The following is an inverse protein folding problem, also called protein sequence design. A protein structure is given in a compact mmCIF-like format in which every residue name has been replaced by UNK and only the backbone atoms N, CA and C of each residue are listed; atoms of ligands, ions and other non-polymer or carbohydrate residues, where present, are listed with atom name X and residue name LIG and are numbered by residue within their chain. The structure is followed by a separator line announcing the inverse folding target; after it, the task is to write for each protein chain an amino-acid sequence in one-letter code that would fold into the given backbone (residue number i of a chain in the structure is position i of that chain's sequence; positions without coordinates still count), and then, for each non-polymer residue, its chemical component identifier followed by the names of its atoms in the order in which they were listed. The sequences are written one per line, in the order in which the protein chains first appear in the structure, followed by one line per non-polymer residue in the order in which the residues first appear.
data_IF_434210369185
#
_entry.id   IF_434210369185
#
_cell.length_a   1.000
_cell.length_b   1.000
_cell.length_c   1.000
_cell.angle_alpha   90.00
_cell.angle_beta   90.00
_cell.angle_gamma   90.00
#
_symmetry.space_group_name_H-M   'P 1'
#
loop_
_entity.id
_entity.type
_entity.pdbx_description
1 polymer ?
#
# COMPACT_ATOMS: atom_id res chain seq x y z
N UNK A 1 13.55 -3.76 21.97
CA UNK A 1 12.51 -3.69 22.78
C UNK A 1 13.03 -4.86 23.79
N UNK A 2 13.16 -5.99 23.53
CA UNK A 2 14.28 -6.92 24.45
C UNK A 2 15.04 -6.31 25.37
N UNK A 3 16.33 -5.45 24.64
CA UNK A 3 17.48 -4.72 25.47
C UNK A 3 16.78 -4.15 26.75
N UNK A 4 15.82 -3.35 26.41
CA UNK A 4 15.25 -2.24 27.15
C UNK A 4 13.89 -2.21 27.78
N UNK A 5 13.52 -3.75 28.13
CA UNK A 5 12.64 -4.19 29.03
C UNK A 5 11.02 -3.77 28.48
N UNK A 6 10.77 -3.81 27.16
CA UNK A 6 9.34 -3.30 26.53
C UNK A 6 8.60 -4.28 26.77
N UNK A 7 7.17 -3.82 27.67
CA UNK A 7 6.07 -4.67 27.98
C UNK A 7 5.50 -5.52 26.35
N UNK A 8 5.95 -4.46 25.44
CA UNK A 8 5.24 -4.65 23.37
C UNK A 8 6.31 -5.51 22.77
N UNK A 9 7.47 -6.32 23.60
CA UNK A 9 8.83 -6.94 22.70
C UNK A 9 7.53 -8.33 22.47
N UNK A 10 6.99 -8.45 22.78
CA UNK A 10 6.51 -9.96 22.43
C UNK A 10 5.62 -9.64 20.62
N UNK A 11 4.75 -8.49 20.47
CA UNK A 11 4.26 -7.90 19.46
C UNK A 11 5.20 -7.65 18.63
N UNK A 12 6.43 -6.79 18.96
CA UNK A 12 7.55 -6.13 18.04
C UNK A 12 8.56 -7.81 17.48
N UNK A 13 8.69 -8.76 18.10
CA UNK A 13 8.96 -9.84 17.81
C UNK A 13 8.50 -10.50 16.27
N UNK A 14 7.26 -9.98 16.45
CA UNK A 14 6.66 -11.21 15.30
C UNK A 14 6.55 -10.55 13.77
N UNK A 15 6.65 -11.23 13.06
CA UNK A 15 6.91 -11.62 11.30
C UNK A 15 6.05 -10.73 10.66
N UNK A 16 5.27 -9.91 11.30
CA UNK A 16 4.09 -9.20 10.63
C UNK A 16 3.74 -8.31 11.44
N UNK A 17 3.39 -7.35 11.08
CA UNK A 17 2.99 -5.91 12.37
C UNK A 17 1.50 -6.50 12.42
N UNK A 18 0.70 -6.69 11.83
CA UNK A 18 -0.37 -7.68 11.96
C UNK A 18 -0.80 -7.58 13.66
N UNK A 19 0.10 -8.15 14.43
CA UNK A 19 -0.46 -8.08 15.91
C UNK A 19 -0.19 -6.88 16.70
N UNK A 20 1.12 -6.18 16.24
CA UNK A 20 0.81 -4.62 16.66
C UNK A 20 -0.28 -3.87 15.84
N UNK A 21 -0.36 -4.10 15.19
CA UNK A 21 -2.13 -3.09 14.46
C UNK A 21 -3.43 -3.20 15.20
N UNK A 22 -3.28 -5.03 15.48
CA UNK A 22 -4.32 -4.91 16.50
C UNK A 22 -3.97 -4.82 17.89
N UNK A 23 -3.05 -4.52 18.20
CA UNK A 23 -3.02 -4.30 19.68
C UNK A 23 -3.48 -2.42 19.77
N UNK A 24 -3.76 -1.77 18.93
CA UNK A 24 -4.45 -0.35 18.92
C UNK A 24 -3.76 0.55 19.41
N UNK A 25 -4.26 1.66 19.12
CA UNK A 25 -3.85 3.05 19.28
C UNK A 25 -2.76 3.43 20.42
N UNK A 26 -3.31 2.63 21.78
CA UNK A 26 -2.49 2.74 22.71
C UNK A 26 -1.09 2.45 22.78
N UNK A 27 -0.76 0.71 22.36
CA UNK A 27 -0.23 0.50 21.96
C UNK A 27 1.33 1.05 21.06
N UNK A 28 0.36 1.63 20.23
CA UNK A 28 1.11 2.06 19.33
C UNK A 28 1.82 3.81 19.33
N UNK A 29 1.11 4.28 20.30
CA UNK A 29 1.77 5.69 21.32
C UNK A 29 2.86 5.34 21.79
N UNK A 30 2.75 4.05 22.53
CA UNK A 30 3.66 3.80 23.78
C UNK A 30 4.88 3.42 23.13
N UNK A 31 4.36 2.56 21.85
CA UNK A 31 5.88 1.73 21.48
C UNK A 31 6.44 3.21 20.77
N UNK A 32 6.40 4.11 20.04
CA UNK A 32 6.54 5.25 19.40
C UNK A 32 7.03 6.65 20.40
N UNK A 33 6.65 6.38 21.74
CA UNK A 33 7.24 7.26 22.54
C UNK A 33 8.70 6.52 23.18
N UNK A 34 8.54 5.65 22.81
CA UNK A 34 9.89 4.74 23.76
C UNK A 34 10.84 4.48 22.37
N UNK A 35 10.54 4.29 21.09
CA UNK A 35 11.31 4.16 20.04
C UNK A 35 11.99 5.29 19.90
N UNK A 36 11.61 6.78 19.83
CA UNK A 36 12.24 8.14 20.02
C UNK A 36 12.79 8.14 21.38
N UNK A 37 12.36 7.87 22.68
CA UNK A 37 13.40 7.61 23.83
C UNK A 37 14.75 6.84 23.32
N UNK A 38 14.43 5.82 23.17
CA UNK A 38 15.68 5.23 23.13
C UNK A 38 16.90 5.31 22.06
N UNK A 39 16.38 6.05 20.94
CA UNK A 39 16.80 6.64 20.02
C UNK A 39 17.65 8.44 19.91
N UNK A 40 16.85 8.83 20.88
CA UNK A 40 17.09 10.30 21.22
C UNK A 40 17.62 10.40 22.27
N UNK A 41 17.52 9.79 23.28
CA UNK A 41 18.26 9.97 24.99
C UNK A 41 19.72 9.32 25.18
N UNK A 42 20.50 10.33 25.36
CA UNK A 42 21.97 9.81 25.18
C UNK A 42 22.74 8.37 25.95
N UNK A 43 21.65 8.47 27.34
CA UNK A 43 21.62 6.99 28.16
C UNK A 43 21.65 5.60 27.56
N UNK A 44 20.93 5.60 26.63
CA UNK A 44 20.14 4.98 25.84
C UNK A 44 21.25 4.26 24.75
N UNK A 45 21.99 4.75 24.15
CA UNK A 45 23.00 4.86 22.75
C UNK A 45 23.81 3.35 23.10
N UNK A 46 24.39 2.85 23.86
CA UNK A 46 25.45 2.43 23.81
C UNK A 46 24.60 0.68 24.43
N UNK A 47 23.03 0.86 24.20
CA UNK A 47 22.59 -0.70 24.45
C UNK A 47 21.37 -0.28 22.87
N UNK A 48 21.81 0.51 22.35
CA UNK A 48 20.72 0.88 21.06
C UNK A 48 22.15 0.59 19.70
N UNK A 49 23.27 1.31 19.70
CA UNK A 49 23.72 1.19 18.63
C UNK A 49 24.18 0.39 18.01
N UNK A 50 24.40 -1.45 18.64
CA UNK A 50 24.68 -2.90 18.36
C UNK A 50 23.39 -3.47 17.38
N UNK A 51 22.61 -2.71 17.61
CA UNK A 51 21.26 -3.05 17.39
C UNK A 51 20.83 -2.47 15.94
N UNK A 52 21.03 -1.43 15.79
CA UNK A 52 21.29 -1.08 14.58
C UNK A 52 21.85 -1.69 13.28
N UNK A 53 20.95 -1.60 12.33
CA UNK A 53 20.96 -2.59 10.62
C UNK A 53 20.47 -0.94 9.50
N UNK A 54 21.95 -1.51 8.87
CA UNK A 54 22.14 -0.50 7.35
C UNK A 54 20.67 -0.67 6.72
N UNK A 55 19.69 0.09 6.02
CA UNK A 55 18.71 0.14 5.19
C UNK A 55 18.98 -0.80 4.07
N UNK A 56 20.47 -0.38 3.70
CA UNK A 56 20.60 -0.72 2.49
C UNK A 56 21.08 -2.68 2.39
N UNK A 57 21.25 -3.13 3.71
CA UNK A 57 21.93 -4.45 4.33
C UNK A 57 20.62 -5.46 4.82
N UNK A 58 19.39 -4.72 4.70
CA UNK A 58 18.23 -5.64 5.02
C UNK A 58 17.40 -5.83 4.09
N UNK A 59 16.69 -7.09 3.62
CA UNK A 59 15.82 -6.88 2.88
C UNK A 59 14.23 -6.89 3.62
N UNK A 60 13.51 -5.83 2.64
CA UNK A 60 12.15 -5.46 3.25
C UNK A 60 11.00 -6.64 2.88
N UNK A 61 10.25 -6.90 3.66
CA UNK A 61 9.07 -7.55 3.40
C UNK A 61 6.96 -7.00 3.38
N UNK A 62 6.34 -7.43 2.88
CA UNK A 62 5.15 -7.27 3.21
C UNK A 62 4.71 -6.81 4.73
N UNK A 63 4.44 -5.85 4.91
CA UNK A 63 4.26 -5.29 6.82
C UNK A 63 3.14 -6.17 7.21
N UNK A 64 2.20 -6.40 6.48
CA UNK A 64 1.23 -6.90 6.94
C UNK A 64 0.63 -7.98 5.97
N UNK A 65 -0.31 -9.06 6.81
CA UNK A 65 -1.37 -9.31 5.54
C UNK A 65 -2.24 -8.44 5.16
N UNK A 66 -2.59 -8.33 3.96
CA UNK A 66 -3.83 -7.72 3.21
C UNK A 66 -5.16 -8.73 3.29
N UNK A 67 -6.09 -8.66 4.47
CA UNK A 67 -7.19 -9.78 4.26
C UNK A 67 -7.93 -9.11 3.07
N UNK A 68 -8.46 -7.53 3.45
CA UNK A 68 -8.82 -7.32 2.30
C UNK A 68 -8.65 -5.73 1.72
N UNK A 69 -8.34 -5.54 0.39
CA UNK A 69 -7.95 -4.65 -0.44
C UNK A 69 -8.97 -3.94 -1.03
N UNK A 70 -9.16 -2.11 -0.73
CA UNK A 70 -10.50 -1.82 -1.57
C UNK A 70 -9.35 -0.64 -2.48
N UNK A 71 -10.08 -0.22 -3.71
CA UNK A 71 -9.20 0.75 -4.08
C UNK A 71 -10.53 2.09 -4.36
N UNK A 72 -10.31 3.72 -4.66
CA UNK A 72 -10.90 4.62 -4.20
C UNK A 72 -10.72 5.32 -5.43
N UNK A 73 -11.96 5.82 -6.67
CA UNK A 73 -11.96 7.14 -7.31
C UNK A 73 -11.60 8.50 -6.85
N UNK A 74 -11.00 8.81 -5.95
CA UNK A 74 -11.08 10.11 -5.02
C UNK A 74 -10.29 11.04 -5.73
N UNK A 75 -9.55 11.16 -7.29
CA UNK A 75 -9.01 12.32 -6.90
C UNK A 75 -9.60 13.09 -8.36
N UNK A 76 -10.53 14.13 -8.15
CA UNK A 76 -11.30 14.83 -8.92
C UNK A 76 -10.31 15.16 -10.51
N UNK A 77 -9.43 15.39 -10.39
CA UNK A 77 -8.43 15.80 -11.63
C UNK A 77 -8.40 13.98 -12.48
N UNK A 78 -7.90 13.61 -11.87
CA UNK A 78 -7.97 11.75 -12.45
C UNK A 78 -9.30 11.95 -12.95
N UNK A 79 -10.13 12.27 -12.45
CA UNK A 79 -11.84 11.18 -12.26
C UNK A 79 -11.93 12.06 -14.11
N UNK A 80 -12.04 13.49 -13.94
CA UNK A 80 -11.97 14.19 -15.27
C UNK A 80 -11.18 14.28 -16.59
N UNK A 81 -10.56 13.72 -16.05
CA UNK A 81 -9.57 13.46 -17.49
C UNK A 81 -9.95 12.34 -18.25
N UNK A 82 -10.39 10.84 -17.45
CA UNK A 82 -10.73 10.14 -17.32
C UNK A 82 -12.14 10.05 -18.44
N UNK A 83 -12.85 10.68 -17.48
CA UNK A 83 -13.78 11.25 -18.37
C UNK A 83 -14.15 11.86 -19.59
N UNK A 84 -13.04 12.42 -19.74
CA UNK A 84 -13.45 13.21 -21.00
C UNK A 84 -12.93 12.89 -21.84
N UNK A 85 -11.89 11.95 -21.90
CA UNK A 85 -11.26 11.00 -22.85
C UNK A 85 -12.56 9.60 -23.22
N UNK A 86 -13.78 9.55 -22.50
CA UNK A 86 -14.61 8.15 -22.41
C UNK A 86 -15.89 9.22 -23.00
N UNK A 87 -16.07 9.92 -22.59
CA UNK A 87 -17.32 10.88 -22.59
C UNK A 87 -16.52 12.69 -23.50
N UNK A 88 -16.12 12.71 -24.38
CA UNK A 88 -15.75 13.59 -25.08
C UNK A 88 -16.51 15.10 -25.07
N UNK A 89 -18.02 14.08 -25.62
CA UNK A 89 -19.18 15.44 -25.79
C UNK A 89 -20.25 15.00 -24.08
N UNK A 90 -19.73 14.72 -23.54
CA UNK A 90 -20.83 14.49 -21.93
C UNK A 90 -20.14 15.37 -21.04
N UNK A 91 -20.54 14.78 -19.90
CA UNK A 91 -20.43 15.40 -18.62
C UNK A 91 -19.09 14.68 -18.22
N UNK A 92 -17.58 14.78 -17.74
CA UNK A 92 -16.72 14.41 -17.12
C UNK A 92 -16.93 13.64 -15.78
N UNK A 93 -17.85 14.00 -15.12
CA UNK A 93 -17.51 13.85 -13.81
C UNK A 93 -19.10 12.94 -13.62
N UNK A 94 -19.34 11.36 -13.44
CA UNK A 94 -20.36 10.80 -13.27
C UNK A 94 -21.22 11.16 -12.15
N UNK A 95 -22.85 11.94 -12.07
CA UNK A 95 -23.95 12.14 -11.19
C UNK A 95 -23.07 12.16 -9.26
N UNK A 96 -22.72 10.61 -9.25
CA UNK A 96 -22.84 10.34 -8.11
C UNK A 96 -21.17 10.50 -7.51
N UNK A 97 -20.36 10.75 -8.31
CA UNK A 97 -19.04 11.00 -8.01
C UNK A 97 -18.71 12.42 -6.66
N UNK A 98 -19.35 12.91 -6.90
CA UNK A 98 -19.67 14.19 -5.79
C UNK A 98 -20.36 14.52 -4.75
N UNK A 99 -21.29 12.89 -4.45
CA UNK A 99 -21.92 12.26 -3.56
C UNK A 99 -21.47 11.23 -2.65
N UNK A 100 -20.47 10.53 -2.77
CA UNK A 100 -20.20 9.74 -2.24
C UNK A 100 -18.75 9.42 -2.83
N UNK A 101 -17.69 8.95 -2.08
CA UNK A 101 -16.30 8.38 -2.54
C UNK A 101 -16.74 7.08 -2.96
N UNK A 102 -16.83 6.64 -4.83
CA UNK A 102 -16.71 6.00 -5.60
C UNK A 102 -15.24 4.94 -5.12
N UNK A 103 -15.60 3.87 -4.93
CA UNK A 103 -14.41 2.38 -4.82
C UNK A 103 -14.90 1.41 -4.84
N UNK A 104 -14.31 0.17 -5.39
CA UNK A 104 -14.27 -1.17 -6.02
C UNK A 104 -13.36 -1.84 -4.94
N UNK A 105 -13.63 -2.76 -4.67
CA UNK A 105 -12.91 -4.23 -4.30
C UNK A 105 -11.96 -4.24 -5.28
N UNK A 106 -10.77 -4.19 -4.92
CA UNK A 106 -9.30 -4.76 -5.21
C UNK A 106 -9.02 -6.35 -5.07
N UNK A 107 -7.87 -6.56 -5.53
CA UNK A 107 -7.26 -8.32 -5.17
C UNK A 107 -6.23 -8.37 -3.85
N UNK A 108 -6.35 -8.54 -2.74
CA UNK A 108 -5.95 -8.66 -2.03
C UNK A 108 -4.40 -9.35 -2.21
N UNK A 109 -4.48 -10.42 -2.76
CA UNK A 109 -3.57 -11.65 -2.94
C UNK A 109 -2.42 -11.40 -3.84
N UNK A 110 -2.79 -10.23 -4.59
CA UNK A 110 -1.68 -9.25 -5.84
C UNK A 110 -0.86 -7.78 -5.43
N UNK A 111 -1.66 -8.10 -3.91
CA UNK A 111 -0.13 -6.93 -3.13
C UNK A 111 0.94 -7.55 -3.20
N UNK A 112 2.12 -6.94 -3.18
CA UNK A 112 3.64 -6.91 -3.64
C UNK A 112 4.23 -6.39 -3.08
N UNK A 113 5.54 -6.36 -2.16
CA UNK A 113 6.45 -5.39 -1.76
C UNK A 113 7.72 -4.93 -2.94
N UNK A 114 7.96 -3.53 -2.75
CA UNK A 114 8.40 -2.72 -3.80
C UNK A 114 9.87 -3.49 -4.12
N UNK A 115 10.01 -3.96 -5.18
CA UNK A 115 10.87 -4.33 -5.77
C UNK A 115 10.71 -6.02 -6.44
N UNK A 116 9.09 -6.05 -6.44
CA UNK A 116 8.85 -7.15 -6.75
C UNK A 116 7.98 -7.19 -8.48
N UNK A 117 8.77 -7.98 -9.38
CA UNK A 117 8.74 -7.79 -10.79
C UNK A 117 7.54 -8.04 -11.13
N UNK A 118 6.59 -7.49 -12.05
CA UNK A 118 5.72 -7.47 -12.47
C UNK A 118 5.23 -7.90 -13.90
N UNK A 119 5.45 -9.05 -14.53
CA UNK A 119 4.99 -9.58 -15.62
C UNK A 119 3.93 -9.03 -16.29
N UNK A 120 3.94 -8.51 -17.61
CA UNK A 120 3.21 -8.08 -18.65
C UNK A 120 1.86 -9.24 -18.82
N UNK A 121 0.89 -8.86 -18.28
CA UNK A 121 -0.12 -9.67 -18.59
C UNK A 121 -1.17 -9.75 -19.92
N UNK A 122 -1.56 -10.87 -20.01
CA UNK A 122 -2.29 -11.52 -21.00
C UNK A 122 -3.80 -11.38 -21.14
N UNK A 123 -4.43 -11.67 -22.27
CA UNK A 123 -6.12 -11.30 -21.79
C UNK A 123 -6.33 -11.03 -23.23
N UNK A 124 -7.78 -11.08 -23.00
CA UNK A 124 -8.70 -10.67 -24.12
C UNK A 124 -8.57 -9.55 -24.40
N UNK A 125 -8.34 -8.58 -25.52
CA UNK A 125 -8.96 -7.42 -26.18
C UNK A 125 -9.40 -7.18 -26.87
N UNK A 126 -10.37 -5.91 -27.08
CA UNK A 126 -11.09 -5.86 -28.29
C UNK A 126 -10.68 -4.00 -28.60
N UNK A 127 -10.25 -4.04 -29.93
CA UNK A 127 -10.26 -2.75 -31.31
C UNK A 127 -11.15 -2.20 -31.19
N UNK A 128 -11.79 -1.05 -31.62
CA UNK A 128 -12.73 -0.60 -31.84
C UNK A 128 -13.00 -1.34 -33.62
N UNK A 129 -11.84 -1.16 -34.17
CA UNK A 129 -12.13 -2.12 -35.84
C UNK A 129 -11.56 -3.55 -35.57
N UNK A 130 -12.03 -4.18 -34.28
CA UNK A 130 -11.65 -6.33 -34.00
C UNK A 130 -12.78 -6.26 -34.58
N UNK A 131 -12.94 -7.90 -35.29
CA UNK A 131 -14.60 -7.81 -35.77
C UNK A 131 -14.94 -9.03 -34.09
N UNK A 132 -13.93 -9.24 -33.57
CA UNK A 132 -14.16 -10.32 -31.90
C UNK A 132 -12.82 -9.77 -31.02
N UNK A 133 -13.58 -10.45 -30.11
CA UNK A 133 -12.45 -10.22 -28.81
C UNK A 133 -10.76 -11.22 -29.41
N UNK A 134 -9.41 -10.59 -29.23
CA UNK A 134 -8.80 -11.27 -29.40
C UNK A 134 -7.44 -11.62 -28.27
N UNK A 135 -6.79 -13.00 -28.03
CA UNK A 135 -6.40 -13.16 -26.57
C UNK A 135 -4.87 -12.94 -27.19
N UNK A 136 -3.73 -12.04 -25.88
CA UNK A 136 -2.78 -11.94 -26.17
C UNK A 136 -2.30 -10.80 -25.17
N UNK A 137 -1.17 -10.41 -25.37
CA UNK A 137 -0.27 -9.67 -24.45
C UNK A 137 -0.83 -8.10 -23.89
N UNK A 138 -1.46 -7.46 -22.58
CA UNK A 138 -1.64 -5.92 -22.91
C UNK A 138 -0.91 -5.46 -24.11
N UNK A 139 -1.61 -4.46 -24.86
CA UNK A 139 -0.72 -3.41 -25.37
C UNK A 139 -0.75 -2.16 -24.62
N UNK A 140 -1.59 -1.65 -23.69
CA UNK A 140 -1.88 -0.53 -23.05
C UNK A 140 -1.24 -0.86 -21.29
N UNK A 141 -0.24 -0.77 -21.10
CA UNK A 141 0.22 -1.43 -19.46
C UNK A 141 0.02 -0.19 -19.20
N UNK A 142 -0.28 0.41 -17.91
CA UNK A 142 -0.04 1.61 -17.54
C UNK A 142 0.32 1.29 -15.70
N UNK A 143 0.42 2.50 -15.10
CA UNK A 143 0.65 3.10 -14.14
C UNK A 143 -1.10 3.58 -12.86
N UNK A 144 -0.92 3.77 -12.12
CA UNK A 144 -1.67 4.85 -11.28
C UNK A 144 -0.69 4.69 -9.96
N UNK A 145 -0.93 6.30 -9.40
CA UNK A 145 0.15 7.42 -8.68
C UNK A 145 -0.69 6.97 -7.16
N UNK A 146 -0.89 6.20 -6.30
CA UNK A 146 -1.79 5.98 -5.27
C UNK A 146 -0.99 5.80 -3.66
N UNK A 147 -1.93 6.56 -3.13
CA UNK A 147 -1.42 6.07 -1.27
C UNK A 147 -2.77 5.05 -0.36
N UNK A 148 -1.90 4.22 -0.30
CA UNK A 148 -2.67 2.97 0.79
C UNK A 148 -1.99 2.60 2.46
#
# INVERSE_FOLDING_TARGET
AHALGSPYAGLLAQPSLTPLLAAGRTAWRDVRRALTAWLTVPAHRADIEPLLHPVDAVTLHLPYEVADYVDFYASEHHATNVGQIFRPDGDALTPNWKHLPIGYHGRSGTVVVSGTDVVRPSGQRKAPADPAPVFGPSVKLDIEAEVG
#
